data_IF_403890302221
#
_entry.id   IF_403890302221
#
_cell.length_a   1.000
_cell.length_b   1.000
_cell.length_c   1.000
_cell.angle_alpha   90.00
_cell.angle_beta   90.00
_cell.angle_gamma   90.00
#
_symmetry.space_group_name_H-M   'P 1'
#
loop_
_entity.id
_entity.type
_entity.pdbx_description
1 polymer ?
#
# COMPACT_ATOMS: atom_id res chain seq x y z
N UNK A 1 13.03 -2.63 -4.88
CA UNK A 1 11.82 -2.93 -6.25
C UNK A 1 12.22 -4.63 -6.72
N UNK A 2 10.53 -5.00 -7.09
CA UNK A 2 10.16 -5.95 -7.23
C UNK A 2 9.77 -5.94 -8.80
N UNK A 3 10.67 -7.23 -9.50
CA UNK A 3 10.39 -7.26 -10.82
C UNK A 3 9.43 -7.62 -10.95
N UNK A 4 9.17 -7.51 -12.59
CA UNK A 4 8.08 -7.59 -13.56
C UNK A 4 8.11 -9.15 -14.05
N UNK A 5 7.67 -9.92 -14.55
CA UNK A 5 7.92 -11.15 -15.11
C UNK A 5 9.12 -11.87 -15.03
N UNK A 6 9.64 -11.65 -13.64
CA UNK A 6 11.39 -12.52 -13.17
C UNK A 6 12.25 -11.85 -13.87
N UNK A 7 11.58 -10.43 -14.74
CA UNK A 7 13.26 -9.67 -15.02
C UNK A 7 13.50 -8.67 -14.16
N UNK A 8 14.70 -9.00 -14.01
CA UNK A 8 15.55 -8.22 -12.73
C UNK A 8 15.47 -6.74 -13.27
N UNK A 9 15.02 -5.69 -12.63
CA UNK A 9 15.38 -3.83 -12.87
C UNK A 9 16.54 -3.15 -12.44
N UNK A 10 16.79 -2.84 -13.41
CA UNK A 10 18.40 -1.98 -13.54
C UNK A 10 17.89 -0.61 -12.77
N UNK A 11 19.35 0.11 -12.98
CA UNK A 11 19.16 0.77 -12.44
C UNK A 11 18.83 2.23 -13.81
N UNK A 12 19.50 2.05 -14.74
CA UNK A 12 19.44 2.52 -16.50
C UNK A 12 17.63 2.26 -16.57
N UNK A 13 16.52 0.99 -15.92
CA UNK A 13 15.33 0.80 -16.26
C UNK A 13 14.90 2.14 -15.57
N UNK A 14 15.09 2.95 -14.90
CA UNK A 14 14.54 3.71 -14.26
C UNK A 14 14.12 4.80 -15.00
N UNK A 15 14.87 5.34 -15.79
CA UNK A 15 14.63 6.64 -16.42
C UNK A 15 13.41 6.43 -17.74
N UNK A 16 12.20 7.42 -17.92
CA UNK A 16 11.13 6.62 -18.83
C UNK A 16 10.71 5.66 -18.59
N UNK A 17 10.27 5.49 -17.55
CA UNK A 17 9.71 4.33 -17.11
C UNK A 17 7.96 4.97 -16.27
N UNK A 18 7.51 3.92 -16.07
CA UNK A 18 6.30 4.30 -15.17
C UNK A 18 6.71 3.33 -13.79
N UNK A 19 6.89 4.72 -12.96
CA UNK A 19 6.50 4.48 -11.00
C UNK A 19 5.68 4.25 -10.92
N UNK A 20 5.31 2.64 -10.09
CA UNK A 20 4.35 2.45 -9.24
C UNK A 20 4.72 2.52 -7.89
N UNK A 21 4.19 3.16 -6.71
CA UNK A 21 4.25 3.11 -5.56
C UNK A 21 3.12 2.49 -4.93
N UNK A 22 2.94 2.54 -3.59
CA UNK A 22 1.90 1.52 -2.91
C UNK A 22 2.22 0.61 -1.74
N UNK A 23 1.59 0.18 -1.17
CA UNK A 23 1.67 -1.18 0.09
C UNK A 23 1.86 -2.35 -0.36
N UNK A 24 1.65 -3.19 0.11
CA UNK A 24 1.57 -5.00 -0.21
C UNK A 24 0.89 -5.17 -1.01
N UNK A 25 0.26 -4.51 -1.50
CA UNK A 25 -0.94 -4.78 -2.32
C UNK A 25 -0.82 -4.42 -3.72
N UNK A 26 0.20 -3.19 -3.51
CA UNK A 26 1.31 -2.98 -5.00
C UNK A 26 2.54 -3.97 -5.30
N UNK A 27 3.21 -4.04 -4.12
CA UNK A 27 4.20 -5.12 -4.12
C UNK A 27 3.79 -6.20 -4.88
N UNK A 28 2.16 -6.58 -4.48
CA UNK A 28 1.60 -7.84 -5.13
C UNK A 28 2.35 -9.15 -3.93
N UNK A 29 1.66 -8.68 -2.47
CA UNK A 29 1.66 -9.92 -1.82
C UNK A 29 0.94 -11.18 -2.07
N UNK A 30 1.55 -12.41 -2.17
CA UNK A 30 0.38 -13.82 -2.39
C UNK A 30 0.29 -13.83 -3.85
N UNK A 31 0.98 -13.00 -4.82
CA UNK A 31 0.84 -13.40 -6.02
C UNK A 31 2.46 -13.25 -6.78
N UNK A 32 2.49 -14.11 -8.02
CA UNK A 32 3.49 -14.07 -9.02
C UNK A 32 3.66 -13.21 -9.41
N UNK A 33 5.20 -12.83 -9.90
CA UNK A 33 5.64 -11.43 -10.22
C UNK A 33 4.99 -10.92 -11.51
N UNK A 34 4.46 -11.59 -12.56
CA UNK A 34 3.67 -11.64 -13.73
C UNK A 34 2.20 -11.16 -13.45
N UNK A 35 2.05 -10.91 -11.83
CA UNK A 35 0.59 -11.46 -11.65
C UNK A 35 -0.07 -9.90 -10.69
N UNK A 36 1.34 -9.20 -10.16
CA UNK A 36 1.14 -8.13 -9.70
C UNK A 36 0.26 -7.04 -10.41
N UNK A 37 -0.18 -6.04 -9.38
CA UNK A 37 -0.80 -4.71 -11.00
C UNK A 37 0.08 -3.95 -11.68
N UNK A 38 0.96 -3.45 -11.40
CA UNK A 38 2.34 -3.04 -12.04
C UNK A 38 2.90 -3.84 -13.65
N UNK A 39 2.84 -5.16 -13.33
CA UNK A 39 3.03 -6.25 -14.22
C UNK A 39 1.86 -6.55 -15.48
N UNK A 40 0.35 -6.45 -14.45
CA UNK A 40 -1.00 -6.20 -15.50
C UNK A 40 -0.62 -5.04 -16.33
N UNK A 41 -0.27 -4.00 -15.57
CA UNK A 41 -0.21 -2.33 -16.35
C UNK A 41 0.47 -2.46 -17.45
N UNK A 42 1.60 -3.35 -17.13
CA UNK A 42 3.27 -2.98 -18.31
C UNK A 42 2.32 -3.42 -19.35
N UNK A 43 2.02 -4.71 -19.40
CA UNK A 43 1.45 -5.69 -20.50
C UNK A 43 0.44 -4.87 -21.37
N UNK A 44 -0.75 -3.75 -20.29
CA UNK A 44 -1.85 -3.34 -21.22
C UNK A 44 -1.20 -1.98 -21.84
N UNK A 45 -0.04 -1.13 -21.39
CA UNK A 45 0.19 0.10 -21.46
C UNK A 45 1.11 -0.33 -22.60
N UNK A 46 2.10 -1.28 -23.03
CA UNK A 46 3.21 -1.34 -23.46
C UNK A 46 4.16 -0.62 -23.00
N UNK A 47 4.31 0.18 -21.86
CA UNK A 47 5.44 0.90 -21.36
C UNK A 47 6.40 -0.11 -20.15
N UNK A 48 7.28 -0.05 -20.44
CA UNK A 48 7.85 -0.15 -19.07
C UNK A 48 7.60 0.05 -17.82
N UNK A 49 7.46 -0.58 -16.84
CA UNK A 49 6.92 -0.42 -15.76
C UNK A 49 7.91 -0.86 -14.26
N UNK A 50 8.21 -0.09 -13.51
CA UNK A 50 9.11 -0.07 -12.15
C UNK A 50 8.14 -0.75 -11.20
N UNK A 51 7.94 -1.76 -10.52
CA UNK A 51 7.21 -1.89 -8.77
C UNK A 51 7.88 -1.48 -7.93
N UNK A 52 7.65 -0.11 -7.17
CA UNK A 52 7.90 0.24 -6.19
C UNK A 52 7.52 -0.20 -4.32
N UNK A 53 5.95 -0.70 -4.72
CA UNK A 53 5.20 -1.24 -3.80
C UNK A 53 6.49 -2.07 -2.99
N UNK A 54 5.81 -1.87 -1.38
CA UNK A 54 6.74 -2.09 -0.34
C UNK A 54 5.61 -2.98 0.48
N UNK A 55 5.79 -3.72 1.32
CA UNK A 55 4.75 -4.05 2.56
C UNK A 55 4.70 -3.00 3.77
N UNK A 56 3.37 -2.73 4.11
CA UNK A 56 3.00 -1.40 5.11
C UNK A 56 3.38 -0.44 4.87
N UNK A 57 3.99 0.11 3.22
CA UNK A 57 3.82 1.45 2.71
C UNK A 57 2.59 2.30 2.95
N UNK A 58 2.58 3.83 2.81
CA UNK A 58 1.53 4.44 2.92
C UNK A 58 2.30 5.84 2.66
N UNK A 59 1.35 6.46 2.18
CA UNK A 59 1.62 7.82 1.35
C UNK A 59 2.89 8.64 1.98
N UNK A 60 2.73 8.74 3.12
CA UNK A 60 4.37 9.55 3.56
C UNK A 60 5.76 8.63 3.33
N UNK A 61 5.64 7.64 3.18
CA UNK A 61 6.65 6.79 2.91
C UNK A 61 6.84 6.63 1.35
N UNK A 62 6.04 6.20 0.47
CA UNK A 62 5.88 6.51 -0.63
C UNK A 62 6.70 7.70 -1.41
N UNK A 63 5.98 9.24 -0.66
CA UNK A 63 6.44 10.30 -1.30
C UNK A 63 8.45 10.31 -0.70
N UNK A 64 8.55 9.94 0.57
CA UNK A 64 9.95 9.88 0.87
C UNK A 64 10.75 8.68 -0.75
N UNK A 65 9.89 7.83 -0.89
CA UNK A 65 11.42 7.28 -1.82
C UNK A 65 10.85 7.42 -3.17
N UNK A 66 9.38 8.02 -3.39
CA UNK A 66 9.68 8.92 -4.71
C UNK A 66 11.03 10.29 -5.22
N UNK A 67 10.67 11.29 -3.61
CA UNK A 67 12.14 12.25 -3.92
C UNK A 67 13.40 11.56 -3.83
N UNK A 68 13.30 10.62 -3.21
CA UNK A 68 14.70 9.78 -3.25
C UNK A 68 15.67 9.21 -4.72
N UNK A 69 14.67 8.98 -5.59
CA UNK A 69 14.60 8.21 -6.87
C UNK A 69 14.82 9.12 -7.35
N UNK A 70 14.06 10.56 -7.69
CA UNK A 70 13.68 11.70 -8.49
C UNK A 70 15.36 12.76 -8.46
N UNK A 71 16.18 12.18 -7.40
CA UNK A 71 17.37 13.03 -7.42
C UNK A 71 18.50 12.55 -8.51
N UNK A 72 17.98 11.75 -9.35
CA UNK A 72 19.14 11.00 -9.91
C UNK A 72 18.20 10.17 -11.24
N UNK A 73 17.26 10.09 -11.58
CA UNK A 73 16.30 9.66 -12.70
C UNK A 73 15.09 10.21 -12.43
N UNK A 74 14.11 10.21 -14.05
CA UNK A 74 13.29 10.59 -13.70
C UNK A 74 11.98 9.32 -14.83
N UNK A 75 10.95 9.74 -13.95
CA UNK A 75 9.96 8.77 -14.74
C UNK A 75 9.38 9.64 -15.78
N UNK A 76 8.02 8.37 -16.64
CA UNK A 76 7.62 9.19 -17.83
C UNK A 76 6.08 9.81 -17.01
N UNK A 77 6.38 9.14 -16.02
CA UNK A 77 4.67 9.38 -14.80
C UNK A 77 4.65 8.23 -14.01
N UNK A 78 4.37 8.90 -12.41
CA UNK A 78 4.10 8.34 -11.68
C UNK A 78 2.65 7.79 -11.01
N UNK A 79 2.59 6.28 -10.58
CA UNK A 79 1.06 6.24 -9.90
C UNK A 79 1.36 5.34 -8.78
N UNK A 80 0.46 6.52 -7.90
CA UNK A 80 0.38 6.02 -6.36
C UNK A 80 -1.15 5.10 -5.84
N UNK A 81 -0.93 4.10 -5.41
CA UNK A 81 -2.24 3.50 -4.90
C UNK A 81 -2.03 3.21 -3.16
N UNK A 82 -2.97 4.13 -2.83
CA UNK A 82 -2.82 4.46 -1.25
C UNK A 82 -3.90 3.86 -0.70
N UNK A 83 -4.34 3.78 0.59
CA UNK A 83 -5.42 3.57 1.08
C UNK A 83 -5.76 2.65 2.65
N UNK A 84 -5.79 1.21 2.65
CA UNK A 84 -6.00 0.91 4.16
C UNK A 84 -4.51 0.43 4.83
N UNK A 85 -3.43 1.00 4.95
CA UNK A 85 -2.09 1.37 5.11
C UNK A 85 -2.04 2.64 5.79
N UNK A 86 -2.87 3.88 5.49
CA UNK A 86 -2.36 5.06 6.22
C UNK A 86 -3.00 4.73 7.77
N UNK A 87 -2.40 4.76 8.43
CA UNK A 87 -2.08 5.20 9.85
C UNK A 87 -1.18 6.11 10.63
N UNK A 88 -1.69 5.77 11.67
CA UNK A 88 -0.49 7.09 12.59
C UNK A 88 0.78 6.09 13.31
N UNK A 89 0.84 4.92 12.84
CA UNK A 89 1.76 4.13 13.52
C UNK A 89 3.30 4.70 13.03
N UNK A 90 3.53 5.36 12.47
CA UNK A 90 4.77 5.55 11.70
C UNK A 90 4.99 7.48 12.29
N UNK A 91 5.58 7.62 12.69
CA UNK A 91 5.50 9.26 13.18
C UNK A 91 6.13 10.14 11.51
N UNK A 92 5.52 10.64 11.13
CA UNK A 92 6.21 11.73 9.95
C UNK A 92 7.23 12.46 10.36
N UNK A 93 7.50 13.02 11.89
CA UNK A 93 8.86 13.49 12.19
C UNK A 93 9.59 12.86 12.76
N UNK A 94 9.63 11.47 12.55
CA UNK A 94 10.97 10.84 12.66
C UNK A 94 11.30 10.72 11.91
N UNK A 95 13.08 10.95 11.73
CA UNK A 95 14.12 11.75 10.98
C UNK A 95 14.05 10.58 9.68
N UNK A 96 14.80 10.93 8.50
CA UNK A 96 14.86 9.87 7.19
C UNK A 96 15.75 8.60 7.91
N UNK A 97 16.52 8.53 9.15
CA UNK A 97 17.45 7.28 9.52
C UNK A 97 16.75 6.44 10.25
N UNK A 98 15.36 6.96 10.76
CA UNK A 98 14.09 5.79 11.01
C UNK A 98 13.63 5.18 10.29
N UNK A 99 13.54 5.74 8.91
CA UNK A 99 13.16 4.87 7.80
C UNK A 99 13.80 4.34 7.12
N UNK A 100 14.53 4.73 6.76
CA UNK A 100 16.47 4.03 6.11
C UNK A 100 16.34 2.83 7.19
N UNK A 101 16.65 2.80 8.55
CA UNK A 101 17.11 1.60 9.46
C UNK A 101 15.96 0.81 9.54
N UNK A 102 14.73 1.04 9.15
CA UNK A 102 13.62 -0.52 8.70
C UNK A 102 13.58 -0.81 7.32
N UNK A 103 14.04 -0.41 6.70
CA UNK A 103 14.26 -0.68 5.01
C UNK A 103 15.27 -1.78 5.66
N UNK A 104 16.69 -1.46 6.07
CA UNK A 104 17.74 -2.26 6.53
C UNK A 104 17.71 -3.18 7.05
N UNK A 105 16.51 -3.25 7.91
CA UNK A 105 15.89 -4.09 8.93
C UNK A 105 14.74 -5.02 8.13
N UNK A 106 14.24 -4.65 7.23
CA UNK A 106 13.06 -5.84 6.41
C UNK A 106 14.02 -6.21 5.65
N UNK A 107 15.50 -5.66 4.66
CA UNK A 107 16.21 -6.84 4.04
C UNK A 107 17.02 -7.48 4.95
N UNK A 108 17.32 -7.44 6.02
CA UNK A 108 18.42 -7.53 7.17
C UNK A 108 17.67 -9.08 7.78
N UNK A 109 16.93 -8.52 8.40
CA UNK A 109 15.77 -9.91 8.99
C UNK A 109 15.20 -10.64 8.03
N UNK A 110 15.14 -11.00 7.17
CA UNK A 110 14.70 -12.00 6.61
C UNK A 110 15.43 -13.24 5.83
N UNK A 111 17.25 -13.18 6.36
CA UNK A 111 17.78 -13.91 6.39
C UNK A 111 17.99 -14.68 7.75
N UNK A 112 17.91 -13.55 8.85
CA UNK A 112 18.28 -14.08 10.34
C UNK A 112 16.48 -14.58 10.90
N UNK A 113 15.34 -14.24 10.35
CA UNK A 113 14.48 -14.84 10.79
C UNK A 113 13.81 -16.44 9.95
N UNK A 114 14.59 -16.82 9.13
CA UNK A 114 14.56 -17.97 8.56
C UNK A 114 15.34 -19.02 9.71
N UNK A 115 16.18 -18.72 10.48
CA UNK A 115 16.73 -19.07 11.13
C UNK A 115 16.13 -19.08 12.63
N UNK A 116 15.84 -18.05 13.07
CA UNK A 116 15.03 -18.14 14.25
C UNK A 116 13.79 -18.67 14.17
N UNK A 117 12.70 -17.84 13.45
CA UNK A 117 11.59 -18.08 13.24
C UNK A 117 11.04 -19.26 14.16
N UNK A 118 11.56 -20.96 13.94
CA UNK A 118 11.14 -22.30 14.82
C UNK A 118 11.10 -21.75 16.35
N UNK A 119 12.19 -20.95 16.62
CA UNK A 119 12.71 -20.86 18.44
C UNK A 119 11.42 -19.46 18.76
N UNK A 120 11.54 -18.64 17.84
CA UNK A 120 10.71 -17.30 18.13
C UNK A 120 9.03 -17.95 17.98
N UNK A 121 8.46 -19.14 17.04
CA UNK A 121 7.13 -19.45 16.70
C UNK A 121 6.91 -20.04 18.47
N UNK A 122 7.93 -20.97 18.64
CA UNK A 122 7.47 -22.18 20.27
C UNK A 122 7.23 -20.80 21.33
N UNK A 123 8.72 -19.97 21.87
CA UNK A 123 8.45 -19.19 22.53
C UNK A 123 7.37 -18.43 22.72
N UNK A 124 6.59 -17.86 21.31
CA UNK A 124 5.37 -17.36 21.63
C UNK A 124 4.35 -17.93 21.67
N UNK A 125 4.14 -19.29 21.34
CA UNK A 125 2.97 -19.99 21.50
C UNK A 125 3.11 -20.30 23.24
N UNK A 126 4.61 -20.34 23.78
CA UNK A 126 3.94 -20.10 25.01
C UNK A 126 3.56 -18.86 25.93
N UNK A 127 4.48 -18.04 25.48
CA UNK A 127 3.74 -16.28 26.32
C UNK A 127 2.12 -16.59 25.71
N UNK A 128 2.10 -17.03 24.33
CA UNK A 128 0.35 -16.59 24.22
C UNK A 128 -0.62 -17.53 25.06
N UNK A 129 0.27 -18.43 25.54
CA UNK A 129 -0.70 -19.45 26.42
C UNK A 129 -0.53 -19.10 27.92
N UNK A 130 0.28 -18.67 28.57
CA UNK A 130 0.25 -17.35 29.84
C UNK A 130 -0.40 -16.30 29.35
N UNK A 131 -0.63 -15.92 28.78
CA UNK A 131 -1.34 -14.70 28.71
C UNK A 131 -3.19 -14.63 27.69
N UNK A 132 -2.96 -15.81 27.55
CA UNK A 132 -4.43 -15.88 27.51
C UNK A 132 -6.16 -15.26 28.35
N UNK A 133 -5.59 -14.99 29.02
CA UNK A 133 -6.76 -14.77 30.41
C UNK A 133 -7.40 -13.28 30.32
N UNK A 134 -6.54 -12.01 29.71
CA UNK A 134 -6.60 -10.74 29.78
C UNK A 134 -6.02 -10.22 28.42
N UNK A 135 -6.46 -10.36 27.46
CA UNK A 135 -6.45 -9.82 26.10
C UNK A 135 -7.96 -9.47 25.51
N UNK A 136 -8.54 -8.79 25.67
CA UNK A 136 -9.36 -8.10 24.57
C UNK A 136 -8.62 -8.12 23.78
N UNK A 137 -9.21 -8.69 22.71
CA UNK A 137 -8.24 -8.14 21.38
C UNK A 137 -8.73 -7.41 21.01
N UNK A 138 -7.91 -6.30 20.66
CA UNK A 138 -8.45 -4.80 20.26
C UNK A 138 -8.13 -5.21 18.79
N UNK A 139 -9.15 -5.07 17.91
CA UNK A 139 -9.58 -5.51 16.57
C UNK A 139 -8.27 -4.64 15.96
N UNK A 140 -7.09 -5.23 15.12
CA UNK A 140 -5.71 -4.37 14.16
C UNK A 140 -6.46 -3.27 13.75
N UNK A 141 -7.58 -3.00 13.41
CA UNK A 141 -7.64 -2.20 12.41
C UNK A 141 -8.67 -0.84 12.82
N UNK A 142 -8.75 -0.90 14.60
CA UNK A 142 -9.27 0.16 15.23
C UNK A 142 -8.03 1.17 15.39
N UNK A 143 -7.32 0.93 15.51
CA UNK A 143 -6.04 1.53 15.71
C UNK A 143 -5.28 2.50 14.46
N UNK A 144 -5.86 2.34 13.33
CA UNK A 144 -5.92 3.14 11.95
C UNK A 144 -6.98 4.47 12.24
N UNK A 145 -7.68 4.60 13.10
CA UNK A 145 -9.15 5.06 13.48
C UNK A 145 -8.67 6.15 13.89
N UNK A 146 -7.68 5.92 14.82
CA UNK A 146 -7.29 7.15 15.79
C UNK A 146 -6.70 8.26 15.15
N UNK A 147 -6.61 9.54 16.28
CA UNK A 147 -5.99 10.05 15.71
C UNK A 147 -4.56 10.08 16.37
N UNK A 148 -3.33 10.43 15.74
CA UNK A 148 -2.07 10.77 15.87
C UNK A 148 -1.60 11.48 16.86
N UNK A 149 -0.93 11.16 18.00
CA UNK A 149 -0.06 11.97 18.99
C UNK A 149 1.59 12.04 18.41
N UNK A 150 1.94 13.13 18.69
CA UNK A 150 2.80 13.49 18.44
C UNK A 150 3.31 14.57 19.59
N UNK A 151 4.39 13.61 20.64
CA UNK A 151 4.73 14.56 21.57
C UNK A 151 3.91 15.51 22.63
N UNK A 152 2.52 14.93 22.71
CA UNK A 152 1.18 15.47 23.34
C UNK A 152 0.57 15.82 22.67
N UNK A 153 0.39 16.14 21.10
CA UNK A 153 -0.37 16.50 20.31
C UNK A 153 -0.75 15.77 19.52
N UNK A 154 -2.27 15.97 19.18
CA UNK A 154 -3.32 15.14 19.07
C UNK A 154 -3.28 15.86 17.23
N UNK A 155 -3.22 15.13 16.28
CA UNK A 155 -3.41 15.31 15.06
C UNK A 155 -3.86 14.65 14.40
N UNK A 156 -5.40 14.91 13.56
CA UNK A 156 -6.47 13.86 12.71
C UNK A 156 -5.76 13.26 11.85
N UNK A 157 -5.68 11.58 11.66
CA UNK A 157 -4.70 11.09 10.70
C UNK A 157 -5.62 11.89 9.13
N UNK A 158 -6.74 11.95 9.01
CA UNK A 158 -7.24 12.85 7.78
C UNK A 158 -5.94 14.48 7.55
N UNK A 159 -5.44 15.26 8.65
CA UNK A 159 -4.92 16.19 8.30
C UNK A 159 -3.30 15.27 7.87
N UNK A 160 -2.80 14.45 8.11
CA UNK A 160 -1.88 13.81 7.87
C UNK A 160 -1.60 13.55 6.70
N UNK A 161 -2.76 12.44 6.03
CA UNK A 161 -2.96 12.16 5.06
C UNK A 161 -3.42 13.16 3.41
N UNK A 162 -3.91 14.44 3.99
CA UNK A 162 -4.30 15.32 3.51
C UNK A 162 -2.35 16.24 3.18
N UNK A 163 -1.83 16.45 3.95
CA UNK A 163 -0.44 16.96 3.90
C UNK A 163 0.57 16.31 3.11
N UNK A 164 0.11 14.65 3.29
CA UNK A 164 1.32 13.88 2.40
C UNK A 164 0.54 13.71 1.10
N UNK A 165 -0.82 13.83 0.77
CA UNK A 165 -1.10 14.42 -0.68
C UNK A 165 -0.68 15.55 -1.33
N UNK A 166 -1.02 16.68 -0.49
CA UNK A 166 -0.23 17.56 -0.86
C UNK A 166 0.96 18.20 -0.90
N UNK A 167 1.96 17.36 -0.33
CA UNK A 167 3.54 17.37 -0.53
C UNK A 167 3.73 16.54 -2.22
N UNK A 168 3.34 15.11 -2.14
CA UNK A 168 2.76 14.23 -3.62
C UNK A 168 3.02 15.58 -4.85
N UNK A 169 1.55 16.59 -4.69
CA UNK A 169 1.63 17.03 -5.69
C UNK A 169 2.49 17.99 -5.89
N UNK A 170 2.70 18.39 -5.21
CA UNK A 170 4.46 19.67 -5.10
C UNK A 170 5.16 19.12 -5.64
N UNK A 171 6.04 18.02 -5.02
CA UNK A 171 7.01 17.27 -5.54
C UNK A 171 6.68 16.60 -7.65
N UNK A 172 5.39 16.43 -7.63
CA UNK A 172 5.35 15.93 -9.40
C UNK A 172 5.38 17.69 -9.82
N UNK A 173 5.08 18.43 -9.22
CA UNK A 173 4.41 19.74 -9.94
C UNK A 173 6.21 20.25 -10.26
N UNK A 174 6.85 20.38 -8.74
CA UNK A 174 8.31 20.74 -8.96
C UNK A 174 9.13 19.87 -10.24
N UNK A 175 9.20 19.19 -10.24
CA UNK A 175 9.65 17.83 -10.70
C UNK A 175 9.51 17.97 -12.54
N UNK A 176 7.93 18.53 -13.07
CA UNK A 176 7.33 18.63 -14.23
C UNK A 176 6.91 16.85 -14.23
N UNK A 177 6.39 16.04 -13.63
CA UNK A 177 6.07 14.79 -13.52
C UNK A 177 4.69 14.45 -13.24
N UNK A 178 4.03 13.79 -14.35
CA UNK A 178 2.69 13.74 -14.47
C UNK A 178 2.67 12.45 -13.22
N UNK A 179 1.42 13.04 -12.19
CA UNK A 179 1.58 12.16 -10.72
C UNK A 179 -0.35 11.81 -10.92
N UNK A 180 -0.64 10.11 -11.07
CA UNK A 180 -1.62 10.07 -10.54
C UNK A 180 -1.84 9.14 -9.20
N UNK A 181 -2.72 9.61 -8.21
CA UNK A 181 -2.96 8.58 -7.05
C UNK A 181 -4.54 8.24 -7.06
N UNK A 182 -4.42 6.94 -6.56
CA UNK A 182 -5.76 5.87 -6.83
C UNK A 182 -5.72 5.79 -5.00
N UNK A 183 -6.98 5.98 -4.62
CA UNK A 183 -7.54 5.08 -3.42
C UNK A 183 -8.35 3.59 -4.02
N UNK A 184 -7.44 2.80 -3.16
CA UNK A 184 -6.95 1.37 -3.66
C UNK A 184 -8.81 1.09 -3.40
N UNK A 185 -9.29 -0.67 -3.75
CA UNK A 185 -10.70 -0.70 -3.69
C UNK A 185 -10.09 -1.50 -2.35
N UNK A 186 -11.28 -2.33 -1.32
CA UNK A 186 -11.36 -2.52 -0.32
C UNK A 186 -12.59 -3.80 -0.36
N UNK A 187 -12.22 -4.69 0.02
CA UNK A 187 -13.32 -5.98 0.06
C UNK A 187 -14.48 -5.13 1.27
N UNK A 188 -15.95 -5.31 0.76
CA UNK A 188 -17.02 -5.32 1.46
C UNK A 188 -17.27 -3.81 1.51
N UNK A 189 -16.26 -3.17 1.04
CA UNK A 189 -16.88 -1.37 0.91
C UNK A 189 -16.96 -1.24 -0.51
N UNK A 190 -16.14 -1.23 -1.37
CA UNK A 190 -16.04 -0.99 -3.01
C UNK A 190 -16.60 -2.23 -3.84
N UNK A 191 -16.59 -3.61 -2.86
CA UNK A 191 -17.10 -4.62 -3.74
C UNK A 191 -18.02 -5.49 -2.57
N UNK A 192 -19.25 -5.01 -2.74
CA UNK A 192 -20.13 -5.71 -1.43
C UNK A 192 -20.52 -6.86 -1.88
N UNK A 193 -20.36 -7.68 -2.45
CA UNK A 193 -20.90 -8.81 -2.79
C UNK A 193 -20.26 -10.00 -2.74
N UNK A 194 -18.74 -9.53 -2.00
CA UNK A 194 -17.55 -10.45 -2.47
C UNK A 194 -17.30 -10.86 -0.63
N UNK A 195 -18.38 -11.81 -0.24
CA UNK A 195 -18.05 -12.04 1.22
C UNK A 195 -17.21 -13.44 1.49
N UNK A 196 -16.07 -13.24 0.73
CA UNK A 196 -15.18 -14.35 0.31
C UNK A 196 -13.48 -13.55 0.70
N UNK A 197 -13.50 -12.71 1.18
CA UNK A 197 -12.67 -12.25 1.99
C UNK A 197 -12.25 -12.83 3.54
N UNK A 198 -11.38 -12.98 4.24
CA UNK A 198 -11.44 -13.63 5.05
C UNK A 198 -11.42 -12.32 6.61
N UNK A 199 -12.38 -11.32 6.25
CA UNK A 199 -12.33 -9.89 6.68
C UNK A 199 -13.82 -10.14 8.01
N UNK A 200 -13.41 -10.21 8.86
CA UNK A 200 -14.55 -9.99 10.02
C UNK A 200 -15.56 -8.71 10.07
N UNK A 201 -16.67 -8.51 10.47
CA UNK A 201 -17.65 -7.87 10.53
C UNK A 201 -17.24 -6.55 10.96
N UNK A 202 -16.59 -6.57 12.47
CA UNK A 202 -16.03 -5.57 13.01
C UNK A 202 -14.85 -4.91 12.00
N UNK A 203 -13.71 -5.58 11.17
CA UNK A 203 -12.97 -5.05 10.80
C UNK A 203 -13.44 -4.76 9.37
N UNK A 204 -14.32 -4.82 8.95
CA UNK A 204 -15.20 -4.19 7.79
C UNK A 204 -15.91 -2.73 7.88
N UNK A 205 -16.18 -2.90 9.21
CA UNK A 205 -17.15 -1.79 10.13
C UNK A 205 -15.52 -0.62 10.23
N UNK A 206 -14.66 -0.99 10.71
CA UNK A 206 -13.61 -0.28 11.06
C UNK A 206 -12.91 0.54 10.08
N UNK A 207 -13.01 -0.45 9.25
CA UNK A 207 -12.47 0.06 7.28
C UNK A 207 -13.32 0.90 6.50
N UNK A 208 -14.46 0.19 6.86
CA UNK A 208 -15.49 1.26 6.43
C UNK A 208 -15.07 3.31 6.71
N UNK A 209 -15.38 2.78 8.18
CA UNK A 209 -15.18 4.35 8.70
C UNK A 209 -14.16 5.23 8.43
N UNK A 210 -12.71 4.21 8.06
CA UNK A 210 -11.76 4.80 7.64
C UNK A 210 -12.01 5.27 6.36
N UNK A 211 -12.39 4.62 5.35
CA UNK A 211 -12.77 4.87 3.76
C UNK A 211 -13.62 5.78 3.95
N UNK A 212 -14.59 6.21 4.37
CA UNK A 212 -15.32 6.96 5.17
C UNK A 212 -14.72 8.76 5.08
N UNK A 213 -13.66 8.21 5.77
CA UNK A 213 -12.17 9.58 6.24
C UNK A 213 -11.67 10.36 4.55
N UNK A 214 -11.53 8.83 4.35
CA UNK A 214 -10.17 9.09 3.29
C UNK A 214 -10.55 9.46 1.43
N UNK A 215 -11.75 8.84 1.50
CA UNK A 215 -12.42 9.32 0.18
C UNK A 215 -12.57 10.47 0.21
N UNK A 216 -13.08 11.71 0.67
CA UNK A 216 -13.26 13.11 0.81
C UNK A 216 -11.87 13.80 0.45
N UNK A 217 -10.66 13.46 1.06
CA UNK A 217 -9.50 13.69 1.49
C UNK A 217 -8.88 13.46 0.06
N UNK A 218 -9.17 12.35 -0.93
CA UNK A 218 -8.86 12.10 -1.73
C UNK A 218 -9.26 12.59 -2.82
N UNK A 219 -10.41 12.88 -2.81
CA UNK A 219 -10.91 13.54 -3.91
C UNK A 219 -11.04 15.14 -3.72
N UNK A 220 -10.51 16.09 -2.71
CA UNK A 220 -9.92 17.31 -3.08
C UNK A 220 -8.09 17.12 -3.26
N UNK A 221 -7.66 16.77 -3.20
CA UNK A 221 -6.56 16.31 -3.84
C UNK A 221 -6.14 15.60 -5.07
N UNK A 222 -7.44 15.77 -5.79
CA UNK A 222 -7.44 14.86 -7.17
C UNK A 222 -7.08 13.61 -7.50
N UNK A 223 -7.71 12.81 -6.05
CA UNK A 223 -7.23 11.35 -6.13
C UNK A 223 -8.41 10.35 -6.44
N UNK A 224 -8.42 9.79 -7.25
CA UNK A 224 -9.03 9.01 -7.65
C UNK A 224 -9.67 7.70 -6.79
N UNK A 225 -10.87 7.68 -6.60
CA UNK A 225 -11.49 6.39 -5.67
C UNK A 225 -11.47 5.07 -6.74
N UNK A 226 -10.83 4.45 -6.82
CA UNK A 226 -10.91 3.22 -7.51
C UNK A 226 -12.24 1.92 -7.52
N UNK A 227 -13.64 2.37 -7.72
CA UNK A 227 -14.88 2.29 -7.38
C UNK A 227 -15.40 1.00 -8.60
N UNK A 228 -16.76 0.79 -8.23
CA UNK A 228 -17.75 0.29 -9.76
C UNK A 228 -16.45 -0.59 -10.31
N UNK A 229 -15.36 -1.53 -9.88
CA UNK A 229 -14.58 -2.76 -10.46
C UNK A 229 -15.93 -3.65 -11.46
N UNK A 230 -15.65 -3.90 -11.97
CA UNK A 230 -16.68 -5.18 -12.37
C UNK A 230 -16.06 -6.26 -12.04
N UNK A 231 -16.21 -6.78 -10.70
CA UNK A 231 -16.36 -8.58 -10.04
C UNK A 231 -17.39 -9.35 -10.28
N UNK A 232 -16.65 -10.05 -10.44
CA UNK A 232 -17.75 -11.25 -10.90
C UNK A 232 -18.22 -12.02 -9.85
N UNK A 233 -19.45 -12.05 -8.62
CA UNK A 233 -19.61 -12.65 -7.63
C UNK A 233 -19.60 -13.81 -7.57
N UNK A 234 -18.62 -14.79 -8.46
CA UNK A 234 -18.42 -16.11 -8.30
C UNK A 234 -17.05 -16.66 -8.49
N UNK A 235 -16.46 -15.28 -8.50
CA UNK A 235 -14.92 -15.33 -8.17
C UNK A 235 -14.42 -14.87 -6.86
N UNK A 236 -13.27 -15.75 -6.65
CA UNK A 236 -12.27 -15.35 -5.76
C UNK A 236 -11.14 -13.79 -6.00
N UNK A 237 -11.57 -12.50 -5.48
CA UNK A 237 -10.64 -11.62 -6.06
C UNK A 237 -9.71 -11.14 -4.50
N UNK A 238 -9.74 -11.84 -3.71
CA UNK A 238 -8.88 -11.68 -2.35
C UNK A 238 -8.41 -13.16 -1.85
N UNK A 239 -7.07 -12.36 -1.59
CA UNK A 239 -6.41 -14.14 -1.04
C UNK A 239 -6.14 -14.28 0.63
N UNK A 240 -6.70 -12.91 1.34
CA UNK A 240 -6.74 -13.15 2.58
C UNK A 240 -8.01 -11.61 2.61
N UNK A 241 -7.73 -10.98 3.94
CA UNK A 241 -8.35 -9.70 3.82
C UNK A 241 -7.89 -8.52 3.52
N UNK A 242 -7.22 -8.37 2.67
CA UNK A 242 -6.24 -7.24 1.83
C UNK A 242 -5.87 -7.63 0.62
N UNK A 243 -5.40 -8.37 0.45
CA UNK A 243 -4.24 -8.68 -0.69
C UNK A 243 -5.19 -9.20 -1.70
N UNK A 244 -4.52 -8.63 -2.82
CA UNK A 244 -5.80 -8.99 -4.14
C UNK A 244 -5.33 -10.52 -4.85
N UNK A 245 -5.93 -11.37 -5.06
CA UNK A 245 -5.92 -12.26 -6.35
C UNK A 245 -4.85 -11.92 -7.86
N UNK A 246 -4.89 -12.55 -8.61
CA UNK A 246 -4.50 -12.24 -9.89
C UNK A 246 -5.39 -11.72 -10.90
N UNK A 247 -6.11 -12.20 -10.60
CA UNK A 247 -7.79 -11.68 -10.81
C UNK A 247 -7.92 -10.01 -10.73
N UNK A 248 -8.11 -10.18 -9.52
CA UNK A 248 -8.34 -8.83 -9.00
C UNK A 248 -7.35 -7.77 -9.58
N UNK A 249 -5.62 -8.36 -9.91
CA UNK A 249 -4.86 -7.55 -10.01
C UNK A 249 -5.31 -6.84 -11.06
N UNK A 250 -5.39 -7.64 -12.29
CA UNK A 250 -5.66 -7.40 -13.48
C UNK A 250 -7.15 -6.52 -14.29
N UNK A 251 -7.85 -6.67 -13.45
CA UNK A 251 -9.14 -5.87 -13.07
C UNK A 251 -8.71 -4.57 -13.00
N UNK A 252 -8.10 -3.98 -11.74
CA UNK A 252 -7.31 -2.94 -11.06
C UNK A 252 -6.81 -2.12 -11.92
N UNK A 253 -5.50 -3.26 -12.95
CA UNK A 253 -4.51 -2.54 -13.48
C UNK A 253 -5.21 -1.96 -14.60
N UNK A 254 -6.20 -2.91 -15.21
CA UNK A 254 -7.05 -1.97 -16.20
C UNK A 254 -7.87 -0.64 -16.04
N UNK A 255 -8.45 -0.99 -14.90
CA UNK A 255 -8.93 0.52 -14.29
C UNK A 255 -8.43 1.62 -14.58
N UNK A 256 -7.08 1.04 -13.88
CA UNK A 256 -5.65 2.28 -13.24
C UNK A 256 -5.64 2.96 -15.26
N UNK A 257 -5.61 1.88 -16.15
CA UNK A 257 -5.27 2.11 -17.56
C UNK A 257 -6.28 3.22 -18.26
N UNK A 258 -7.23 3.01 -17.54
CA UNK A 258 -8.47 3.82 -18.17
C UNK A 258 -8.51 5.16 -17.77
N UNK A 259 -8.11 5.41 -17.09
CA UNK A 259 -8.22 6.97 -16.32
C UNK A 259 -6.78 7.69 -16.51
N UNK A 260 -5.60 7.18 -17.46
CA UNK A 260 -4.53 7.83 -17.82
C UNK A 260 -4.45 8.04 -19.31
N UNK A 261 -4.95 6.92 -20.08
CA UNK A 261 -5.43 7.26 -21.33
C UNK A 261 -6.29 8.01 -21.53
#
# INVERSE_FOLDING_TARGET
MRSNDGVQVTYNDLNNSVWFFGGSTTFGYGVEDNNTIPSKFERKSNEKVINFGAGFYYSFQENHLFKKFLKSHKPKYAIFLDGHNESCSINPYQDEMSILFRESQSTYNWSLKKIFEPILFYTNKINQQRNSNQRIQSNPWDEQLKDCNFNGTQIPLTKIVDNNLKERARICKLNNIKCYTFLQPFPRIHVPHLDKSRLTDEAAKSMKLLYDKLEPIFKINDGITLENLNFDSNKHYYIDSSHYSKEASKIIANRIFQYID
#
